data_IF_960863084698
#
_entry.id   IF_960863084698
#
_cell.length_a   1.000
_cell.length_b   1.000
_cell.length_c   1.000
_cell.angle_alpha   90.00
_cell.angle_beta   90.00
_cell.angle_gamma   90.00
#
_symmetry.space_group_name_H-M   'P 1'
#
loop_
_entity.id
_entity.type
_entity.pdbx_description
1 polymer ?
#
# COMPACT_ATOMS: atom_id res chain seq x y z
N UNK A 1 -26.21 17.65 -46.25
CA UNK A 1 -25.09 16.93 -46.82
C UNK A 1 -24.13 18.01 -46.87
N UNK A 2 -22.67 17.76 -46.33
CA UNK A 2 -22.41 16.67 -45.53
C UNK A 2 -20.93 17.52 -44.51
N UNK A 3 -21.06 16.97 -43.02
CA UNK A 3 -19.65 17.29 -42.43
C UNK A 3 -18.73 15.89 -42.74
N UNK A 4 -17.73 16.11 -42.76
CA UNK A 4 -16.99 15.44 -43.17
C UNK A 4 -15.47 16.30 -42.97
N UNK A 5 -14.59 16.38 -42.46
CA UNK A 5 -13.07 15.98 -41.93
C UNK A 5 -12.53 16.74 -40.71
N UNK A 6 -12.69 15.90 -39.86
CA UNK A 6 -12.00 15.70 -38.80
C UNK A 6 -11.28 15.13 -37.86
N UNK A 7 -11.00 13.95 -37.88
CA UNK A 7 -10.80 12.21 -37.73
C UNK A 7 -9.38 11.25 -37.86
N UNK A 8 -8.58 12.24 -38.29
CA UNK A 8 -7.16 11.08 -38.72
C UNK A 8 -6.14 11.78 -37.34
N UNK A 9 -6.13 13.22 -37.37
CA UNK A 9 -4.93 13.48 -36.23
C UNK A 9 -5.28 12.67 -34.28
N UNK A 10 -6.30 12.39 -33.69
CA UNK A 10 -6.77 12.45 -32.98
C UNK A 10 -6.41 10.56 -32.85
N UNK A 11 -7.22 9.90 -33.79
CA UNK A 11 -6.91 8.76 -33.74
C UNK A 11 -5.17 7.98 -33.83
N UNK A 12 -4.22 8.99 -34.51
CA UNK A 12 -2.98 9.06 -34.48
C UNK A 12 -2.32 9.37 -32.50
N UNK A 13 -2.55 9.89 -32.21
CA UNK A 13 -2.45 10.63 -31.08
C UNK A 13 -2.87 9.19 -29.89
N UNK A 14 -4.53 9.16 -29.89
CA UNK A 14 -4.40 7.58 -29.35
C UNK A 14 -4.13 6.49 -29.20
N UNK A 15 -3.51 6.03 -30.48
CA UNK A 15 -2.61 5.12 -31.05
C UNK A 15 -0.98 4.92 -30.66
N UNK A 16 -0.25 6.38 -30.60
CA UNK A 16 0.72 6.33 -29.63
C UNK A 16 0.64 6.32 -28.15
N UNK A 17 -0.43 7.04 -27.56
CA UNK A 17 0.21 6.97 -26.15
C UNK A 17 -0.52 5.88 -25.72
N UNK A 18 -1.37 4.89 -26.06
CA UNK A 18 -1.95 3.66 -25.99
C UNK A 18 -0.58 2.99 -26.06
N UNK A 19 0.28 2.59 -27.64
CA UNK A 19 1.61 1.89 -28.05
C UNK A 19 2.69 2.40 -26.65
N UNK A 20 2.87 3.49 -26.15
CA UNK A 20 3.76 4.43 -25.50
C UNK A 20 3.42 3.20 -23.95
N UNK A 21 2.21 3.12 -23.58
CA UNK A 21 1.82 2.81 -22.44
C UNK A 21 1.88 1.20 -22.82
N UNK A 22 1.79 0.64 -23.62
CA UNK A 22 1.85 -0.90 -23.83
C UNK A 22 3.55 -1.19 -23.88
N UNK A 23 4.39 -0.44 -24.28
CA UNK A 23 6.15 -0.42 -24.28
C UNK A 23 6.09 -0.52 -23.30
N UNK A 24 5.76 0.54 -22.66
CA UNK A 24 6.48 1.08 -20.96
C UNK A 24 6.54 -0.45 -20.31
N UNK A 25 4.61 -0.70 -20.44
CA UNK A 25 4.14 -2.18 -19.51
C UNK A 25 4.79 -3.14 -19.72
N UNK A 26 5.40 -3.51 -20.99
CA UNK A 26 5.98 -5.05 -21.58
C UNK A 26 7.33 -5.14 -21.48
N UNK A 27 7.86 -3.68 -21.57
CA UNK A 27 9.23 -3.61 -20.95
C UNK A 27 9.53 -3.78 -19.59
N UNK A 28 8.84 -3.30 -19.01
CA UNK A 28 9.25 -3.46 -17.58
C UNK A 28 8.75 -4.71 -16.64
N UNK A 29 7.49 -5.40 -17.16
CA UNK A 29 7.34 -6.99 -16.86
C UNK A 29 8.62 -7.87 -17.71
N UNK A 30 8.75 -7.60 -18.37
CA UNK A 30 10.41 -8.65 -19.44
C UNK A 30 11.73 -8.37 -18.94
N UNK A 31 11.72 -7.22 -18.38
CA UNK A 31 12.84 -6.80 -17.38
C UNK A 31 13.25 -6.99 -15.93
N UNK A 32 12.18 -7.48 -15.06
CA UNK A 32 11.94 -7.64 -13.75
C UNK A 32 11.48 -9.33 -13.89
N UNK A 33 12.25 -10.16 -13.58
CA UNK A 33 11.72 -11.30 -13.77
C UNK A 33 10.74 -12.17 -12.80
N UNK A 34 9.84 -13.30 -12.27
CA UNK A 34 9.18 -13.42 -11.16
C UNK A 34 9.13 -12.92 -10.37
N UNK A 35 8.38 -12.57 -9.97
CA UNK A 35 8.65 -11.72 -8.48
C UNK A 35 8.73 -12.82 -7.30
N UNK A 36 9.92 -12.66 -6.40
CA UNK A 36 9.57 -13.58 -5.46
C UNK A 36 9.71 -13.09 -4.41
N UNK A 37 8.72 -12.56 -3.43
CA UNK A 37 8.20 -11.73 -1.99
C UNK A 37 9.17 -13.00 -0.54
N UNK A 38 10.68 -12.41 -0.38
CA UNK A 38 11.42 -13.34 0.36
C UNK A 38 10.93 -12.65 1.98
N UNK A 39 9.46 -12.89 2.49
CA UNK A 39 9.31 -12.54 3.77
C UNK A 39 10.24 -13.25 4.46
N UNK A 40 10.44 -12.88 5.93
CA UNK A 40 10.35 -13.08 7.08
C UNK A 40 10.32 -14.64 7.07
N UNK A 41 10.62 -15.98 7.71
CA UNK A 41 10.51 -17.18 7.98
C UNK A 41 9.07 -17.17 9.18
N UNK A 42 9.03 -16.04 9.64
CA UNK A 42 8.61 -15.54 11.05
C UNK A 42 6.75 -15.39 10.36
N UNK A 43 6.77 -15.09 9.00
CA UNK A 43 5.27 -14.68 8.63
C UNK A 43 4.63 -15.78 8.29
N UNK A 44 3.24 -15.50 7.75
CA UNK A 44 2.74 -16.92 7.42
C UNK A 44 2.93 -16.67 5.93
N UNK A 45 2.83 -17.60 4.93
CA UNK A 45 3.40 -17.94 3.62
C UNK A 45 1.99 -17.05 2.83
N UNK A 46 2.60 -16.46 1.36
CA UNK A 46 1.47 -15.88 0.80
C UNK A 46 0.97 -16.96 -0.06
N UNK A 47 -0.05 -17.12 -0.61
CA UNK A 47 -0.66 -18.05 -1.31
C UNK A 47 -1.61 -17.15 -2.72
N UNK A 48 -1.44 -17.61 -3.64
CA UNK A 48 -2.35 -16.97 -4.74
C UNK A 48 -3.63 -17.23 -4.59
N UNK A 49 -4.63 -16.28 -4.60
CA UNK A 49 -6.47 -16.22 -4.41
C UNK A 49 -6.81 -15.54 -6.22
N UNK A 50 -6.80 -15.73 -6.98
CA UNK A 50 -7.11 -15.25 -7.97
C UNK A 50 -6.33 -14.27 -8.39
N UNK A 51 -6.63 -12.80 -8.53
CA UNK A 51 -5.58 -11.28 -8.91
C UNK A 51 -4.72 -11.16 -7.99
N UNK A 52 -4.92 -11.70 -6.35
CA UNK A 52 -4.71 -10.82 -5.40
C UNK A 52 -3.52 -12.24 -4.54
N UNK A 53 -2.92 -11.28 -3.43
CA UNK A 53 -2.21 -12.34 -2.97
C UNK A 53 -2.98 -12.48 -1.59
N UNK A 54 -2.79 -13.47 -0.84
CA UNK A 54 -3.54 -14.23 0.37
C UNK A 54 -2.49 -14.54 1.22
N UNK A 55 -2.37 -14.24 2.55
CA UNK A 55 -1.80 -15.00 3.68
C UNK A 55 -2.77 -16.33 4.20
N UNK A 56 -2.00 -17.54 4.03
CA UNK A 56 -2.80 -18.99 4.31
C UNK A 56 -3.21 -19.12 5.60
N UNK A 57 -3.14 -18.12 6.15
CA UNK A 57 -3.55 -18.40 8.13
C UNK A 57 -5.43 -17.31 7.85
N UNK A 58 -5.59 -16.82 6.89
CA UNK A 58 -6.57 -15.54 6.15
C UNK A 58 -8.23 -16.08 6.26
N UNK A 59 -8.87 -15.28 6.83
CA UNK A 59 -10.31 -16.04 5.71
C UNK A 59 -10.57 -15.33 4.61
N UNK A 60 -10.92 -15.84 3.49
CA UNK A 60 -11.33 -15.34 2.27
C UNK A 60 -12.46 -13.74 2.82
N UNK A 61 -12.87 -13.78 4.00
CA UNK A 61 -13.41 -12.72 3.91
C UNK A 61 -12.61 -11.23 4.14
N UNK A 62 -11.30 -11.22 4.55
CA UNK A 62 -10.60 -10.32 5.02
C UNK A 62 -10.30 -9.03 3.81
N UNK A 63 -11.35 -9.00 3.23
CA UNK A 63 -11.31 -7.54 1.67
C UNK A 63 -10.68 -7.83 0.62
N UNK A 64 -11.59 -7.20 -0.73
CA UNK A 64 -10.80 -7.13 -2.02
C UNK A 64 -10.12 -6.05 -2.32
N UNK A 65 -8.88 -5.85 -3.27
CA UNK A 65 -9.03 -4.75 -3.68
C UNK A 65 -9.98 -3.90 -4.25
N UNK A 66 -10.80 -4.21 -5.19
CA UNK A 66 -11.73 -3.50 -5.73
C UNK A 66 -12.49 -2.62 -5.17
N UNK A 67 -12.68 -3.17 -3.50
CA UNK A 67 -13.41 -2.08 -2.75
C UNK A 67 -12.52 -0.96 -2.55
N UNK A 68 -10.78 -1.20 -2.47
CA UNK A 68 -9.39 0.11 -2.32
C UNK A 68 -9.83 0.61 -3.30
N UNK A 69 -9.75 0.01 -4.51
CA UNK A 69 -9.45 0.63 -5.73
C UNK A 69 -10.60 2.21 -5.64
N UNK A 70 -11.41 1.35 -5.62
CA UNK A 70 -12.58 2.51 -5.90
C UNK A 70 -12.80 3.75 -4.75
N UNK A 71 -12.06 3.49 -3.69
CA UNK A 71 -11.99 4.68 -2.59
C UNK A 71 -10.98 5.75 -2.78
N UNK A 72 -9.72 4.85 -4.03
CA UNK A 72 -8.49 5.99 -4.18
C UNK A 72 -8.84 6.77 -5.34
N UNK A 73 -9.74 6.03 -6.51
CA UNK A 73 -9.93 6.43 -7.46
C UNK A 73 -11.48 7.73 -7.44
N UNK A 74 -12.10 7.76 -6.35
CA UNK A 74 -13.18 8.73 -6.11
C UNK A 74 -12.71 9.69 -4.95
N UNK A 75 -11.59 9.69 -4.25
CA UNK A 75 -10.99 10.60 -3.18
C UNK A 75 -11.94 10.56 -2.00
N UNK A 76 -13.04 9.35 -1.77
CA UNK A 76 -14.02 9.54 -0.89
C UNK A 76 -13.76 9.55 0.43
N UNK A 77 -12.64 9.34 0.87
CA UNK A 77 -12.18 9.16 2.71
C UNK A 77 -10.93 10.21 3.05
N UNK A 78 -11.12 11.00 3.89
CA UNK A 78 -10.51 12.01 4.56
C UNK A 78 -9.11 11.61 4.91
N UNK A 79 -7.98 12.42 4.54
CA UNK A 79 -6.74 12.09 5.09
C UNK A 79 -6.76 12.43 6.07
N UNK A 80 -6.27 11.89 7.69
CA UNK A 80 -6.65 11.79 8.66
C UNK A 80 -5.04 12.49 9.16
N UNK A 81 -3.97 11.70 8.83
CA UNK A 81 -2.66 11.44 9.02
C UNK A 81 -1.62 11.26 7.93
N UNK A 82 -0.55 11.51 8.09
CA UNK A 82 0.62 11.57 7.57
C UNK A 82 1.91 11.05 7.87
N UNK A 83 2.11 9.96 8.03
CA UNK A 83 3.60 9.49 8.46
C UNK A 83 4.84 9.37 7.98
N UNK A 84 6.09 9.31 7.81
CA UNK A 84 6.98 9.45 6.99
C UNK A 84 6.89 8.34 5.92
N UNK A 85 6.23 6.72 6.11
CA UNK A 85 5.94 6.19 4.79
C UNK A 85 4.71 5.78 4.41
N UNK A 86 3.82 6.33 5.58
CA UNK A 86 2.51 5.66 5.42
C UNK A 86 1.59 6.86 5.29
N UNK A 87 0.37 6.86 4.37
CA UNK A 87 -0.99 8.04 4.65
C UNK A 87 -2.19 7.72 5.45
N UNK A 88 -2.47 7.69 6.02
CA UNK A 88 -3.80 7.15 7.20
C UNK A 88 -4.94 8.12 6.54
N UNK A 89 -5.69 7.72 6.21
CA UNK A 89 -7.56 7.87 5.80
C UNK A 89 -8.38 7.46 7.12
N UNK A 90 -9.64 8.09 7.35
CA UNK A 90 -10.65 7.61 7.88
C UNK A 90 -11.77 7.06 7.39
N UNK A 91 -12.01 5.63 7.99
CA UNK A 91 -13.10 5.04 7.18
C UNK A 91 -14.38 5.30 7.68
N UNK A 92 -14.45 5.03 9.44
CA UNK A 92 -15.33 5.81 10.58
C UNK A 92 -14.81 5.72 11.95
N UNK A 93 -15.35 5.74 12.94
CA UNK A 93 -14.96 6.42 13.91
C UNK A 93 -13.76 5.36 14.53
N UNK A 94 -14.10 4.21 14.18
CA UNK A 94 -13.46 2.34 14.95
C UNK A 94 -12.66 2.02 13.54
N UNK A 95 -12.05 2.91 12.28
CA UNK A 95 -11.77 2.24 11.44
C UNK A 95 -10.56 3.01 10.74
N UNK A 96 -9.90 2.98 10.28
CA UNK A 96 -8.97 3.50 9.20
C UNK A 96 -8.31 2.89 8.33
N UNK A 97 -7.58 3.12 7.17
CA UNK A 97 -7.13 2.49 6.28
C UNK A 97 -5.53 3.52 5.80
N UNK A 98 -4.87 1.92 5.97
CA UNK A 98 -3.62 2.61 5.10
C UNK A 98 -2.75 2.46 3.97
N UNK A 99 -2.27 3.38 3.65
CA UNK A 99 -1.51 2.60 2.38
C UNK A 99 -0.04 3.32 2.08
N UNK A 100 0.65 2.77 1.13
CA UNK A 100 2.09 3.30 1.19
C UNK A 100 2.00 5.37 1.07
N UNK A 101 2.56 6.01 1.19
CA UNK A 101 3.26 6.92 1.25
C UNK A 101 4.19 7.69 0.03
N UNK A 102 3.76 7.21 -1.52
CA UNK A 102 4.41 7.62 -2.40
C UNK A 102 5.35 9.31 -2.86
N UNK A 103 4.03 10.42 -2.12
CA UNK A 103 4.60 11.67 -1.87
C UNK A 103 5.27 11.89 -0.48
N UNK A 104 5.58 10.87 0.21
CA UNK A 104 6.30 10.51 1.55
C UNK A 104 7.46 11.40 1.73
N UNK A 105 8.35 11.50 2.66
CA UNK A 105 9.38 11.91 2.31
C UNK A 105 10.52 10.33 2.32
N UNK A 106 10.10 9.04 3.67
CA UNK A 106 10.95 8.42 2.76
C UNK A 106 10.86 7.63 1.31
N UNK A 107 9.71 8.07 0.82
CA UNK A 107 10.11 7.60 -0.97
C UNK A 107 10.72 8.43 -1.36
N UNK A 108 10.29 9.95 -1.28
CA UNK A 108 11.04 11.25 -2.13
C UNK A 108 12.78 10.96 -1.90
N UNK A 109 12.74 10.52 -0.82
CA UNK A 109 14.42 10.47 -0.17
C UNK A 109 15.02 9.17 -0.84
N UNK A 110 14.49 8.13 -0.81
CA UNK A 110 14.78 6.87 -1.65
C UNK A 110 14.97 7.43 -3.38
N UNK A 111 13.97 7.82 -3.74
CA UNK A 111 14.24 7.88 -5.14
C UNK A 111 14.83 9.44 -5.60
N UNK A 112 14.98 10.04 -4.65
CA UNK A 112 16.52 11.27 -4.95
C UNK A 112 17.65 10.97 -5.04
N UNK A 113 17.99 9.63 -4.14
CA UNK A 113 19.07 8.94 -3.50
C UNK A 113 19.20 7.84 -5.06
N UNK A 114 17.87 7.56 -6.00
CA UNK A 114 18.33 6.85 -7.15
C UNK A 114 18.74 7.72 -8.62
N UNK A 115 18.36 8.68 -8.05
CA UNK A 115 19.12 9.56 -9.42
C UNK A 115 18.95 9.38 -10.67
N UNK A 116 17.75 9.34 -10.59
CA UNK A 116 17.12 8.84 -12.09
C UNK A 116 17.41 6.90 -12.47
N UNK A 117 18.38 6.51 -11.97
CA UNK A 117 18.22 5.35 -12.10
C UNK A 117 17.48 4.02 -11.96
N UNK A 118 16.69 4.18 -12.87
CA UNK A 118 15.43 2.80 -13.09
C UNK A 118 15.49 1.82 -12.51
N UNK A 119 16.61 1.19 -11.98
CA UNK A 119 17.01 -0.27 -11.08
C UNK A 119 17.34 0.16 -9.80
N UNK A 120 17.43 1.40 -9.03
CA UNK A 120 17.21 1.79 -7.71
C UNK A 120 16.17 2.55 -7.77
N UNK A 121 15.30 3.22 -8.54
CA UNK A 121 13.66 3.52 -8.56
C UNK A 121 13.37 2.19 -8.38
N UNK A 122 13.16 1.25 -8.77
CA UNK A 122 12.59 0.09 -8.66
C UNK A 122 12.84 -0.52 -7.71
N UNK A 123 14.00 -0.75 -7.02
CA UNK A 123 14.48 -0.86 -5.18
C UNK A 123 13.83 -0.45 -4.56
N UNK A 124 13.51 1.18 -5.05
CA UNK A 124 12.68 1.83 -3.94
C UNK A 124 11.05 1.61 -3.69
N UNK A 125 10.39 1.17 -4.78
CA UNK A 125 8.96 0.79 -4.99
C UNK A 125 9.02 -0.55 -4.28
N UNK A 126 9.76 -1.61 -4.74
CA UNK A 126 10.00 -2.87 -4.17
C UNK A 126 10.25 -2.74 -2.79
N UNK A 127 10.79 -2.23 -2.12
CA UNK A 127 11.43 -2.22 -0.79
C UNK A 127 10.33 -1.56 0.18
N UNK A 128 9.74 -0.69 -0.35
CA UNK A 128 8.26 -0.23 0.11
C UNK A 128 7.28 -0.92 0.30
N UNK A 129 7.06 -1.52 -1.06
CA UNK A 129 6.11 -2.32 -1.02
C UNK A 129 6.09 -3.55 0.17
N UNK A 130 7.18 -4.51 -0.03
CA UNK A 130 7.57 -5.22 0.73
C UNK A 130 7.67 -5.34 1.96
N UNK A 131 8.03 -4.30 2.54
CA UNK A 131 7.67 -3.66 4.09
C UNK A 131 6.26 -3.98 4.57
N UNK A 132 5.75 -2.71 3.31
CA UNK A 132 4.31 -2.93 3.81
C UNK A 132 3.23 -4.02 3.97
N UNK A 133 3.61 -5.56 3.20
CA UNK A 133 3.48 -6.29 2.53
C UNK A 133 3.85 -7.47 4.13
N UNK A 134 4.96 -6.81 4.87
CA UNK A 134 5.97 -7.89 5.77
C UNK A 134 4.95 -7.23 7.02
N UNK A 135 4.76 -5.73 7.42
CA UNK A 135 3.47 -5.62 8.12
C UNK A 135 2.07 -5.84 8.32
N UNK A 136 1.68 -6.14 7.02
CA UNK A 136 0.22 -6.88 7.24
C UNK A 136 0.36 -8.09 7.68
N UNK A 137 1.54 -9.27 7.06
CA UNK A 137 1.52 -10.51 7.72
C UNK A 137 2.28 -10.54 9.12
N UNK A 138 3.13 -9.49 9.82
CA UNK A 138 3.00 -9.72 11.31
C UNK A 138 1.70 -9.37 11.96
N UNK A 139 0.78 -8.37 11.72
CA UNK A 139 -0.88 -8.02 12.15
C UNK A 139 -1.56 -9.27 11.86
N UNK A 140 -1.58 -10.11 10.77
CA UNK A 140 -1.53 -10.89 10.79
C UNK A 140 -1.70 -12.13 11.93
N UNK A 141 -0.48 -12.36 12.10
CA UNK A 141 0.25 -13.68 12.74
C UNK A 141 -0.16 -12.69 14.40
N UNK A 142 0.06 -11.70 14.54
CA UNK A 142 -0.27 -11.58 16.41
C UNK A 142 -1.63 -10.75 16.14
N UNK A 143 -2.75 -10.96 15.61
CA UNK A 143 -4.63 -10.72 15.75
C UNK A 143 -5.27 -11.51 17.18
N UNK A 144 -4.28 -12.14 17.88
CA UNK A 144 -4.84 -11.83 19.03
C UNK A 144 -4.20 -11.46 20.30
N UNK A 145 -2.86 -10.87 19.81
CA UNK A 145 -2.72 -9.85 21.00
C UNK A 145 -3.68 -9.10 21.18
N UNK A 146 -3.57 -8.71 22.44
CA UNK A 146 -4.92 -6.71 22.91
C UNK A 146 -3.73 -6.09 22.34
N UNK A 147 -2.51 -5.95 22.36
CA UNK A 147 -2.02 -4.66 22.36
C UNK A 147 -1.53 -4.44 20.84
N UNK A 148 -1.92 -5.49 19.60
CA UNK A 148 -2.32 -5.48 18.43
C UNK A 148 -3.73 -4.74 17.95
N UNK A 149 -3.37 -3.80 16.99
CA UNK A 149 -4.47 -3.24 16.50
C UNK A 149 -4.83 -4.23 15.54
N UNK A 150 -5.96 -4.48 15.40
CA UNK A 150 -7.19 -5.82 15.07
C UNK A 150 -6.96 -5.06 13.18
N UNK A 151 -7.07 -6.30 12.41
CA UNK A 151 -6.85 -6.37 11.09
C UNK A 151 -7.97 -6.39 10.46
N UNK A 152 -8.61 -5.96 9.74
CA UNK A 152 -10.41 -5.84 8.87
C UNK A 152 -9.76 -6.52 7.89
N UNK A 153 -9.26 -5.79 7.07
CA UNK A 153 -9.16 -6.09 5.83
C UNK A 153 -7.80 -5.77 5.07
N UNK A 154 -7.33 -6.34 3.90
CA UNK A 154 -5.98 -5.81 3.06
C UNK A 154 -5.86 -6.14 1.85
N UNK A 155 -5.39 -5.89 0.76
CA UNK A 155 -4.95 -5.67 -0.40
C UNK A 155 -3.85 -6.04 -0.48
N UNK A 156 -3.12 -7.56 -1.07
CA UNK A 156 -2.16 -7.13 -1.92
C UNK A 156 -2.67 -7.74 -3.20
N UNK A 157 -2.22 -6.89 -4.53
CA UNK A 157 -2.52 -7.18 -6.01
C UNK A 157 -0.82 -8.27 -6.32
N UNK A 158 -1.65 -9.01 -7.53
CA UNK A 158 -0.92 -10.22 -7.99
C UNK A 158 0.46 -9.59 -8.57
N UNK A 159 0.74 -8.10 -8.83
CA UNK A 159 1.64 -7.22 -9.47
C UNK A 159 1.53 -6.37 -8.59
N UNK A 160 1.91 -6.64 -6.87
CA UNK A 160 2.82 -5.31 -6.49
C UNK A 160 3.79 -4.66 -6.23
N UNK A 161 4.29 -4.80 -7.26
CA UNK A 161 5.15 -3.43 -7.61
C UNK A 161 4.51 -2.74 -8.37
N UNK A 162 4.35 -3.34 -9.50
CA UNK A 162 3.37 -2.61 -10.56
C UNK A 162 1.86 -1.49 -10.21
N UNK A 163 1.60 -2.58 -9.25
CA UNK A 163 0.26 -1.95 -8.72
C UNK A 163 0.53 -1.84 -7.21
N UNK A 164 1.75 -1.17 -6.92
CA UNK A 164 1.92 -1.07 -5.68
C UNK A 164 1.46 0.28 -4.58
N UNK A 165 0.35 1.20 -5.25
CA UNK A 165 -1.01 2.00 -5.09
C UNK A 165 -1.51 1.49 -4.62
N UNK A 166 -2.05 0.23 -5.30
CA UNK A 166 -3.16 -0.38 -4.48
C UNK A 166 -2.84 -1.60 -3.56
N UNK A 167 -1.37 -1.30 -2.67
CA UNK A 167 -1.82 -1.96 -1.55
C UNK A 167 -2.42 -1.15 0.11
N UNK A 168 -3.16 -2.06 0.30
CA UNK A 168 -3.81 -1.50 1.17
C UNK A 168 -4.30 -2.38 2.87
N UNK A 169 -3.92 -1.22 3.75
CA UNK A 169 -4.39 -2.30 5.22
C UNK A 169 -5.99 -1.43 5.98
N UNK A 170 -6.88 -2.19 6.20
CA UNK A 170 -8.32 -1.37 7.31
C UNK A 170 -7.54 -1.87 8.41
N UNK A 171 -7.62 -1.10 9.57
CA UNK A 171 -7.18 -1.52 10.71
C UNK A 171 -8.16 -0.94 11.75
N UNK A 172 -8.23 -1.29 13.06
CA UNK A 172 -8.82 -0.22 14.35
C UNK A 172 -7.90 1.06 14.39
N UNK A 173 -8.70 2.04 14.77
CA UNK A 173 -8.61 3.61 14.96
C UNK A 173 -8.13 3.44 16.07
N UNK A 174 -6.49 3.32 16.13
CA UNK A 174 -5.72 3.52 17.81
C UNK A 174 -5.98 5.39 17.84
N UNK A 175 -5.44 5.46 19.16
CA UNK A 175 -5.72 6.79 19.50
C UNK A 175 -3.54 7.35 19.89
N UNK A 176 -3.45 8.18 18.67
CA UNK A 176 -2.05 8.48 18.83
C UNK A 176 -0.94 8.39 20.17
N UNK A 177 -0.07 8.18 20.27
CA UNK A 177 0.87 8.18 21.61
C UNK A 177 0.91 9.61 22.08
N UNK A 178 0.73 10.32 22.88
CA UNK A 178 1.43 11.54 22.98
C UNK A 178 2.83 11.59 23.92
N UNK A 179 3.72 11.42 23.32
CA UNK A 179 4.75 11.47 23.70
C UNK A 179 5.25 12.44 24.10
N UNK A 180 4.90 13.79 24.57
CA UNK A 180 5.25 14.42 25.22
C UNK A 180 4.30 14.31 27.11
N UNK A 181 2.74 14.08 26.86
CA UNK A 181 2.11 13.82 27.55
C UNK A 181 2.96 12.55 28.46
N UNK A 182 2.85 11.38 27.72
CA UNK A 182 3.91 10.40 28.58
C UNK A 182 5.18 10.77 29.10
N UNK A 183 6.26 11.67 28.60
CA UNK A 183 7.01 12.27 29.33
C UNK A 183 7.36 13.24 30.37
N UNK A 184 5.60 13.65 30.64
CA UNK A 184 5.22 14.70 31.81
C UNK A 184 4.53 13.87 32.39
N UNK A 185 4.07 12.53 32.26
CA UNK A 185 3.10 12.01 33.24
C UNK A 185 3.93 11.02 34.33
N UNK A 186 3.47 11.24 35.48
CA UNK A 186 4.04 10.45 36.76
C UNK A 186 5.02 9.34 36.52
N UNK A 187 5.49 8.65 37.00
CA UNK A 187 5.87 7.37 36.68
C UNK A 187 4.92 6.21 36.96
N UNK A 188 3.98 6.32 37.66
CA UNK A 188 2.71 5.16 38.24
C UNK A 188 1.75 5.07 36.73
N UNK A 189 1.67 6.22 35.88
CA UNK A 189 1.13 6.23 34.79
C UNK A 189 1.85 6.01 33.39
N UNK A 190 3.32 5.91 33.50
CA UNK A 190 3.72 5.05 32.27
C UNK A 190 4.07 4.12 32.82
N UNK A 191 3.87 3.20 33.97
CA UNK A 191 4.20 1.98 34.05
C UNK A 191 2.78 1.20 33.58
N UNK A 192 1.64 2.20 34.02
CA UNK A 192 -0.08 1.38 33.72
C UNK A 192 0.28 1.42 31.74
N UNK A 193 0.66 2.92 31.01
CA UNK A 193 0.62 2.83 29.73
C UNK A 193 1.43 1.64 29.30
N UNK A 194 2.60 1.31 29.94
CA UNK A 194 3.53 0.27 29.46
C UNK A 194 3.00 -1.26 29.78
N UNK A 195 2.12 -1.51 31.00
CA UNK A 195 1.93 -3.13 31.37
C UNK A 195 0.38 -3.34 30.99
N UNK A 196 0.13 -2.38 30.12
CA UNK A 196 -1.53 -2.39 29.59
C UNK A 196 -1.31 -3.03 28.05
#
# INVERSE_FOLDING_TARGET
MGIGGFLPGILLIITTIIFVKFIFDYEYCNFFGPQTLQLSPLIPALIQTGSEWRFESTSNKIGNCSYFSSFEKNKTLPEINRGYNKIVFRKNENVVIKKIAFNGPAFIDCMDSADGDLHKEYECVESAAESFITEIGFLIKLQNDPNVPQLFAYCIPLDFIAHAELLFSATISGKPLDIIHLAQSDWSERVRILDE
#
